data_IF_138475876329
#
_entry.id   IF_138475876329
#
_cell.length_a   1.000
_cell.length_b   1.000
_cell.length_c   1.000
_cell.angle_alpha   90.00
_cell.angle_beta   90.00
_cell.angle_gamma   90.00
#
_symmetry.space_group_name_H-M   'P 1'
#
loop_
_entity.id
_entity.type
_entity.pdbx_description
1 polymer ?
#
# COMPACT_ATOMS: atom_id res chain seq x y z
N UNK A 1 -11.58 -14.79 17.87
CA UNK A 1 -9.88 -14.77 17.71
C UNK A 1 -9.02 -13.51 17.81
N UNK A 2 -7.93 -13.32 18.26
CA UNK A 2 -7.22 -12.11 19.07
C UNK A 2 -6.56 -11.46 17.30
N UNK A 3 -6.98 -10.50 17.18
CA UNK A 3 -6.44 -9.31 15.94
C UNK A 3 -5.03 -9.83 15.98
N UNK A 4 -4.28 -10.78 15.45
CA UNK A 4 -2.91 -10.67 15.21
C UNK A 4 -2.41 -9.73 14.54
N UNK A 5 -1.22 -8.82 15.17
CA UNK A 5 -0.71 -7.86 14.68
C UNK A 5 0.26 -8.06 14.44
N UNK A 6 1.29 -8.08 13.37
CA UNK A 6 2.62 -8.12 13.40
C UNK A 6 3.25 -7.29 13.93
N UNK A 7 4.47 -7.43 14.67
CA UNK A 7 5.46 -6.20 14.59
C UNK A 7 6.49 -5.35 14.19
N UNK A 8 5.95 -6.13 12.23
CA UNK A 8 6.92 -5.55 11.64
C UNK A 8 8.22 -6.96 11.28
N UNK A 9 9.19 -6.56 10.58
CA UNK A 9 9.31 -4.79 9.51
C UNK A 9 8.58 -5.00 8.92
N UNK A 10 8.03 -3.63 8.42
CA UNK A 10 7.33 -3.27 7.69
C UNK A 10 7.40 -2.66 6.78
N UNK A 11 6.55 -2.46 5.72
CA UNK A 11 6.54 -2.06 4.15
C UNK A 11 6.19 -1.15 3.37
N UNK A 12 6.61 -0.14 2.77
CA UNK A 12 5.48 0.94 1.71
C UNK A 12 6.01 0.89 0.77
N UNK A 13 5.11 0.57 -0.28
CA UNK A 13 5.38 0.56 -1.52
C UNK A 13 5.09 1.77 -2.49
N UNK A 14 5.54 2.83 -3.26
CA UNK A 14 5.35 4.13 -3.44
C UNK A 14 6.21 4.03 -4.86
N UNK A 15 5.66 5.06 -5.54
CA UNK A 15 6.31 5.65 -6.94
C UNK A 15 7.02 7.25 -6.35
N UNK A 16 6.10 7.57 -5.18
CA UNK A 16 7.34 9.40 -4.68
C UNK A 16 8.75 8.48 -4.03
N UNK A 17 9.83 9.50 -4.68
CA UNK A 17 10.89 9.07 -4.13
C UNK A 17 10.91 9.90 -2.81
N UNK A 18 11.52 8.97 -2.05
CA UNK A 18 11.69 9.47 -0.54
C UNK A 18 12.78 9.21 -0.03
N UNK A 19 13.48 10.17 0.84
CA UNK A 19 14.63 9.67 1.67
C UNK A 19 14.56 8.82 3.21
N UNK A 20 15.47 8.37 3.28
CA UNK A 20 15.53 7.81 5.05
C UNK A 20 15.50 8.86 5.54
N UNK A 21 15.11 8.84 6.60
CA UNK A 21 14.44 9.66 7.74
C UNK A 21 13.58 10.84 7.74
N UNK A 22 13.28 10.88 6.51
CA UNK A 22 11.34 11.43 6.39
C UNK A 22 10.61 10.96 6.57
N UNK A 23 9.30 11.22 7.13
CA UNK A 23 8.18 11.06 7.58
C UNK A 23 6.90 11.00 6.71
N UNK A 24 6.79 9.63 6.08
CA UNK A 24 5.76 9.70 5.07
C UNK A 24 4.57 10.21 6.07
N UNK A 25 3.38 10.90 5.17
CA UNK A 25 1.79 10.96 6.21
C UNK A 25 0.85 10.50 4.86
N UNK A 26 -0.42 10.62 5.60
CA UNK A 26 -1.47 10.50 4.99
C UNK A 26 -1.82 11.89 4.61
N UNK A 27 -3.00 11.84 3.30
CA UNK A 27 -3.45 13.40 2.85
C UNK A 27 -2.98 13.49 1.47
N UNK A 28 -2.49 12.75 1.02
CA UNK A 28 -2.07 11.85 -0.64
C UNK A 28 -3.38 11.47 -1.52
N UNK A 29 -3.37 12.08 -2.79
CA UNK A 29 -5.05 11.31 -3.71
C UNK A 29 -4.89 10.13 -3.70
N UNK A 30 -5.32 9.13 -3.86
CA UNK A 30 -5.51 7.87 -3.75
C UNK A 30 -5.16 6.78 -5.32
N UNK A 31 -4.20 6.05 -5.48
CA UNK A 31 -3.84 5.62 -6.14
C UNK A 31 -4.95 5.18 -7.05
N UNK A 32 -5.77 4.71 -6.52
CA UNK A 32 -6.68 4.43 -7.54
C UNK A 32 -8.14 5.32 -7.83
N UNK A 33 -8.51 6.23 -7.18
CA UNK A 33 -9.44 7.30 -7.55
C UNK A 33 -8.88 8.77 -7.09
N UNK A 34 -8.12 9.32 -7.96
CA UNK A 34 -7.52 10.83 -8.17
C UNK A 34 -8.54 11.97 -7.30
N UNK A 35 -9.81 11.73 -7.38
CA UNK A 35 -11.32 12.28 -6.39
C UNK A 35 -11.31 12.28 -4.85
N UNK A 36 -10.39 10.94 -4.17
CA UNK A 36 -10.46 10.52 -2.81
C UNK A 36 -9.11 11.27 -2.19
N UNK A 37 -9.14 11.80 -1.22
CA UNK A 37 -7.57 12.08 -0.83
C UNK A 37 -7.94 11.19 0.72
N UNK A 38 -6.57 10.38 0.76
CA UNK A 38 -6.71 9.40 1.85
C UNK A 38 -6.00 10.17 3.18
N UNK A 39 -7.02 9.21 4.22
CA UNK A 39 -7.03 9.60 5.72
C UNK A 39 -5.95 9.03 6.24
N UNK A 40 -5.46 7.70 5.82
CA UNK A 40 -4.74 6.74 6.04
C UNK A 40 -3.39 6.43 5.54
N UNK A 41 -2.15 6.25 5.55
CA UNK A 41 -1.02 5.53 5.35
C UNK A 41 -1.00 4.21 5.21
N UNK A 42 -0.92 3.42 4.57
CA UNK A 42 -0.62 1.77 3.89
C UNK A 42 0.35 1.20 3.88
N UNK A 43 0.64 0.45 4.40
CA UNK A 43 1.92 -0.37 4.42
C UNK A 43 1.29 -1.54 4.75
N UNK A 44 2.48 -2.64 4.99
CA UNK A 44 2.68 -4.34 4.62
C UNK A 44 3.60 -5.06 5.62
N UNK A 45 3.85 -6.08 6.05
CA UNK A 45 4.53 -6.86 6.99
C UNK A 45 5.33 -7.54 5.61
N UNK A 46 4.77 -7.80 4.42
CA UNK A 46 5.18 -8.64 3.44
C UNK A 46 5.85 -7.48 2.18
N UNK A 47 6.99 -7.77 2.20
CA UNK A 47 7.97 -7.11 1.00
C UNK A 47 7.60 -6.84 -0.30
N UNK A 48 7.33 -8.02 -0.98
CA UNK A 48 6.94 -8.48 -2.08
C UNK A 48 5.77 -7.54 -2.32
N UNK A 49 4.74 -8.07 -1.16
CA UNK A 49 3.18 -7.37 -1.36
C UNK A 49 3.41 -5.38 -1.86
N UNK A 50 4.43 -4.97 -1.04
CA UNK A 50 4.70 -3.72 -0.92
C UNK A 50 5.37 -3.33 -2.48
N UNK A 51 6.42 -4.20 -2.98
CA UNK A 51 6.74 -3.93 -4.64
C UNK A 51 5.32 -4.19 -5.49
N UNK A 52 4.56 -5.17 -5.00
CA UNK A 52 3.60 -4.98 -6.17
C UNK A 52 2.79 -3.50 -5.99
N UNK A 53 2.51 -3.17 -4.66
CA UNK A 53 1.75 -2.23 -4.30
C UNK A 53 2.45 -0.73 -5.19
N UNK A 54 3.19 -0.68 -5.04
CA UNK A 54 4.12 0.08 -5.51
C UNK A 54 4.27 0.05 -7.25
N UNK A 55 3.85 -1.03 -7.49
CA UNK A 55 3.77 -1.12 -9.12
C UNK A 55 2.73 -1.02 -10.09
N UNK A 56 1.48 -1.23 -8.90
CA UNK A 56 -0.06 -0.98 -9.60
C UNK A 56 -0.72 0.70 -8.59
N UNK A 57 0.23 1.23 -8.31
CA UNK A 57 -0.04 2.51 -7.92
C UNK A 57 -0.22 3.59 -9.03
N UNK A 58 -0.75 4.73 -8.84
CA UNK A 58 -1.02 6.16 -9.66
C UNK A 58 0.94 6.32 -10.43
N UNK A 59 0.58 6.78 -11.84
CA UNK A 59 2.34 7.19 -12.50
C UNK A 59 2.43 6.53 -13.33
N UNK A 60 1.92 5.89 -14.45
CA UNK A 60 2.46 4.40 -15.17
C UNK A 60 3.64 4.09 -15.60
N UNK A 61 4.64 5.78 -15.61
CA UNK A 61 5.72 6.06 -15.98
C UNK A 61 6.99 5.91 -15.27
N UNK A 62 6.48 6.49 -13.90
CA UNK A 62 7.29 6.40 -12.69
C UNK A 62 8.15 4.51 -11.87
N UNK A 63 9.50 4.95 -11.50
CA UNK A 63 9.67 3.49 -11.08
C UNK A 63 9.19 3.44 -9.67
N UNK A 64 8.75 2.22 -9.09
CA UNK A 64 8.43 1.53 -7.56
C UNK A 64 9.82 1.88 -7.17
N UNK A 65 8.99 2.22 -6.00
CA UNK A 65 9.91 1.96 -4.92
C UNK A 65 9.30 1.83 -3.36
N UNK A 66 10.44 0.78 -2.97
CA UNK A 66 9.95 0.14 -1.80
C UNK A 66 10.68 0.23 -0.73
N UNK A 67 9.84 1.13 0.85
CA UNK A 67 11.15 1.22 1.99
C UNK A 67 10.78 0.72 3.25
N UNK A 68 11.52 0.20 3.71
CA UNK A 68 11.57 -0.24 5.13
C UNK A 68 10.83 0.73 6.15
N UNK A 69 9.94 0.77 6.72
CA UNK A 69 9.19 2.10 7.55
C UNK A 69 8.97 1.18 8.76
N UNK A 70 8.78 2.44 9.60
CA UNK A 70 8.14 2.44 10.93
C UNK A 70 7.18 2.88 11.69
N UNK A 71 6.01 2.56 12.00
CA UNK A 71 4.76 3.44 12.39
C UNK A 71 4.79 4.24 13.50
N UNK A 72 4.81 5.63 13.27
CA UNK A 72 5.31 6.19 14.80
C UNK A 72 4.06 6.25 15.67
N UNK A 73 3.15 5.62 15.51
CA UNK A 73 1.95 5.71 15.99
C UNK A 73 0.62 4.32 15.66
N UNK A 74 -0.63 4.26 16.61
CA UNK A 74 -1.27 3.22 16.30
C UNK A 74 -1.54 3.08 15.14
N UNK A 75 -1.61 1.46 14.57
CA UNK A 75 -2.29 0.65 13.41
C UNK A 75 -3.40 -0.18 13.87
N UNK A 76 -4.05 -0.40 12.57
CA UNK A 76 -5.13 -1.44 12.56
C UNK A 76 -4.90 -1.91 10.68
N UNK A 77 -5.36 -3.65 10.85
CA UNK A 77 -5.38 -3.94 9.55
C UNK A 77 -6.31 -3.14 8.49
N UNK A 78 -5.72 -3.55 7.16
CA UNK A 78 -6.47 -2.26 6.08
C UNK A 78 -7.77 -3.41 5.73
N UNK A 79 -8.92 -3.05 5.84
CA UNK A 79 -9.92 -3.09 5.72
C UNK A 79 -10.38 -3.39 4.19
N UNK A 80 -9.61 -2.99 3.51
CA UNK A 80 -9.53 -2.91 1.62
C UNK A 80 -9.53 -4.74 1.60
N UNK A 81 -8.55 -5.14 2.29
CA UNK A 81 -8.10 -6.59 1.86
C UNK A 81 -7.88 -7.80 3.07
N UNK A 82 -8.51 -6.70 4.33
CA UNK A 82 -8.89 -7.87 5.45
C UNK A 82 -10.14 -8.63 5.59
N UNK A 83 -10.54 -9.81 5.52
CA UNK A 83 -11.81 -10.42 5.65
C UNK A 83 -12.82 -10.17 4.53
N UNK A 84 -12.10 -9.84 2.96
CA UNK A 84 -12.42 -9.42 1.93
C UNK A 84 -12.72 -10.90 0.78
N UNK A 85 -11.47 -11.27 0.45
CA UNK A 85 -11.60 -12.92 -0.30
C UNK A 85 -10.96 -14.19 0.15
N UNK A 86 -10.44 -13.79 1.56
CA UNK A 86 -10.41 -14.72 2.36
C UNK A 86 -10.35 -14.06 4.02
N UNK A 87 -10.34 -15.41 4.51
CA UNK A 87 -10.84 -14.90 6.25
C UNK A 87 -9.33 -14.19 6.99
N UNK A 88 -9.33 -12.99 7.59
CA UNK A 88 -8.39 -12.81 7.99
C UNK A 88 -7.42 -11.54 7.62
N UNK A 89 -6.24 -11.61 7.81
CA UNK A 89 -5.42 -10.35 6.84
C UNK A 89 -4.26 -11.33 6.55
N UNK A 90 -4.21 -12.24 5.51
CA UNK A 90 -3.74 -13.15 5.16
C UNK A 90 -1.55 -12.12 4.25
N UNK A 91 -2.73 -11.05 3.30
CA UNK A 91 -1.59 -10.02 2.94
C UNK A 91 -0.59 -9.18 4.44
N UNK A 92 -0.96 -9.12 5.33
CA UNK A 92 -0.67 -8.78 6.73
C UNK A 92 -0.23 -7.32 6.12
N UNK A 93 -1.66 -6.35 5.73
CA UNK A 93 -1.94 -5.10 5.42
C UNK A 93 -2.22 -4.60 5.88
N UNK A 94 -1.80 -2.82 6.62
CA UNK A 94 -1.82 -2.13 8.04
C UNK A 94 -2.24 -0.58 7.17
N UNK A 95 -2.77 -0.02 7.85
CA UNK A 95 -2.93 1.35 8.09
C UNK A 95 -2.97 2.37 9.40
N UNK A 96 -2.54 3.55 9.44
CA UNK A 96 -2.15 4.11 10.46
C UNK A 96 -3.04 5.70 10.07
N UNK A 97 -2.96 6.79 10.47
CA UNK A 97 -3.53 8.28 10.32
C UNK A 97 -1.82 8.90 11.06
N UNK A 98 -1.12 7.99 11.98
CA UNK A 98 0.03 8.26 12.37
C UNK A 98 1.10 8.41 11.09
N UNK A 99 2.15 9.13 11.03
CA UNK A 99 3.39 9.12 10.20
C UNK A 99 4.09 7.60 10.35
N UNK A 100 4.78 7.59 8.65
CA UNK A 100 5.63 6.19 8.78
C UNK A 100 6.97 6.99 8.62
N UNK A 101 7.59 6.64 9.38
CA UNK A 101 9.43 7.19 9.12
C UNK A 101 10.04 6.00 8.44
N UNK A 102 10.90 6.67 7.46
CA UNK A 102 11.47 5.87 6.62
C UNK A 102 13.16 5.39 7.24
N UNK A 103 12.94 3.91 7.00
CA UNK A 103 14.37 3.63 7.79
C UNK A 103 15.49 3.22 6.79
N UNK A 104 14.90 2.92 5.70
CA UNK A 104 15.99 2.26 4.21
C UNK A 104 15.48 1.93 3.29
N UNK A 105 15.29 2.32 2.18
CA UNK A 105 15.11 1.84 0.69
C UNK A 105 15.53 0.33 0.57
N UNK A 106 13.95 -0.39 -0.22
CA UNK A 106 14.63 -2.09 -0.11
C UNK A 106 14.52 -2.40 -1.60
N UNK A 107 15.75 -2.43 -2.45
CA UNK A 107 15.32 -2.96 -3.51
C UNK A 107 15.25 -4.68 -4.27
N UNK A 108 15.63 -5.46 -3.05
CA UNK A 108 15.66 -6.66 -3.01
C UNK A 108 13.90 -7.38 -2.81
N UNK A 109 13.52 -6.92 -4.05
CA UNK A 109 11.86 -7.86 -4.07
C UNK A 109 11.52 -8.18 -5.48
N UNK A 110 10.74 -8.72 -5.77
CA UNK A 110 10.49 -9.75 -7.15
C UNK A 110 9.20 -8.59 -7.48
N UNK A 111 9.96 -8.04 -8.51
CA UNK A 111 9.06 -7.37 -9.20
C UNK A 111 7.98 -8.35 -10.64
N UNK A 112 6.86 -7.86 -10.38
CA UNK A 112 5.87 -8.47 -11.59
C UNK A 112 5.53 -7.89 -12.72
N UNK A 113 5.67 -8.98 -14.05
CA UNK A 113 5.86 -8.54 -15.00
C UNK A 113 4.65 -7.69 -15.50
N UNK A 114 5.30 -6.49 -16.21
CA UNK A 114 4.93 -5.12 -16.84
C UNK A 114 3.35 -5.35 -17.56
N UNK A 115 2.94 -6.47 -18.02
CA UNK A 115 1.20 -6.50 -18.70
C UNK A 115 0.66 -7.42 -17.93
N UNK A 116 0.96 -7.76 -16.66
CA UNK A 116 0.12 -8.28 -15.57
C UNK A 116 0.15 -7.71 -14.77
N UNK A 117 0.50 -6.34 -14.61
CA UNK A 117 0.43 -4.92 -13.98
C UNK A 117 -0.32 -4.49 -14.69
N UNK A 118 -0.63 -4.15 -15.96
CA UNK A 118 -1.25 -3.54 -16.77
C UNK A 118 -2.82 -3.90 -16.78
N UNK A 119 -2.91 -5.09 -17.23
CA UNK A 119 -3.80 -6.01 -17.26
C UNK A 119 -4.69 -5.67 -16.13
N UNK A 120 -3.85 -6.04 -14.31
CA UNK A 120 -4.62 -5.31 -13.74
C UNK A 120 -5.03 -4.06 -13.01
N UNK A 121 -4.05 -3.17 -13.56
CA UNK A 121 -4.79 -1.83 -13.51
C UNK A 121 -5.71 -1.32 -14.26
N UNK A 122 -6.20 -1.86 -14.95
CA UNK A 122 -7.11 -1.86 -16.46
C UNK A 122 -8.34 -2.35 -15.18
N UNK A 123 -8.43 -3.44 -14.89
CA UNK A 123 -9.36 -4.43 -14.10
C UNK A 123 -9.86 -3.30 -12.88
N UNK A 124 -9.47 -3.11 -12.35
CA UNK A 124 -9.34 -1.74 -11.28
C UNK A 124 -9.77 -0.57 -11.66
N UNK A 125 -9.36 0.09 -12.48
CA UNK A 125 -10.05 1.17 -12.78
C UNK A 125 -11.23 0.44 -13.88
N UNK A 126 -11.47 -0.26 -14.08
CA UNK A 126 -12.66 -0.54 -14.39
C UNK A 126 -14.03 -1.10 -13.82
N UNK A 127 -13.12 -1.25 -12.13
CA UNK A 127 -13.96 -1.51 -11.14
C UNK A 127 -14.59 -0.63 -10.47
N UNK A 128 -13.77 0.75 -10.28
CA UNK A 128 -13.80 2.09 -9.67
C UNK A 128 -14.62 2.82 -10.44
N UNK A 129 -14.58 2.85 -12.37
CA UNK A 129 -15.84 3.15 -12.69
C UNK A 129 -17.32 2.92 -12.63
N UNK A 130 -17.15 2.03 -12.92
CA UNK A 130 -18.64 0.84 -12.16
C UNK A 130 -19.15 1.38 -11.20
N UNK A 131 -18.37 1.88 -10.08
CA UNK A 131 -19.01 2.26 -8.55
C UNK A 131 -18.73 0.63 -7.56
N UNK A 132 -18.10 -0.55 -8.25
CA UNK A 132 -18.31 -1.86 -7.74
C UNK A 132 -17.16 -1.49 -6.34
N UNK A 133 -16.23 -1.04 -6.47
CA UNK A 133 -15.49 -1.36 -5.41
C UNK A 133 -15.48 0.15 -4.18
N UNK A 134 -16.01 0.22 -3.46
CA UNK A 134 -16.12 1.28 -2.10
C UNK A 134 -14.59 1.46 -1.45
N UNK A 135 -13.96 2.40 -1.97
CA UNK A 135 -12.54 2.71 -1.30
C UNK A 135 -12.62 2.81 0.61
N UNK A 136 -12.43 2.05 1.45
CA UNK A 136 -12.61 2.37 2.55
C UNK A 136 -11.38 3.04 2.84
N UNK A 137 -11.80 4.72 2.78
CA UNK A 137 -10.36 5.42 3.47
C UNK A 137 -10.72 5.72 5.01
#
# INVERSE_FOLDING_TARGET
>A
MAKVIDRGPFYHGTKAKLKVDDYLRAGFASNYDSRVIMNHIYFTALKDGAGFAAQIAAGKDEVPHVYLVEPTGPYENDPNVTDKKFPGNPTRSYRSTAPLKIIAEVTDWVPQSQDEIDILREKIATRVTNSKISLIN
#
